data_IF_679310368206
#
_entry.id   IF_679310368206
#
_cell.length_a   1.000
_cell.length_b   1.000
_cell.length_c   1.000
_cell.angle_alpha   90.00
_cell.angle_beta   90.00
_cell.angle_gamma   90.00
#
_symmetry.space_group_name_H-M   'P 1'
#
loop_
_entity.id
_entity.type
_entity.pdbx_description
1 polymer ?
#
# COMPACT_ATOMS: atom_id res chain seq x y z
N UNK A 1 9.23 -12.27 -3.69
CA UNK A 1 8.67 -10.61 -3.82
C UNK A 1 7.55 -10.57 -3.01
N UNK A 2 6.48 -10.95 -3.73
CA UNK A 2 5.02 -10.52 -2.69
C UNK A 2 5.01 -11.07 -1.32
N UNK A 3 5.85 -12.72 -0.77
CA UNK A 3 6.30 -12.73 -0.05
C UNK A 3 7.12 -12.39 1.31
N UNK A 4 8.16 -12.12 0.70
CA UNK A 4 9.08 -10.77 0.91
C UNK A 4 8.86 -9.69 1.44
N UNK A 5 7.86 -9.22 1.01
CA UNK A 5 7.31 -7.76 1.39
C UNK A 5 6.07 -7.76 2.27
N UNK A 6 5.69 -9.23 2.55
CA UNK A 6 4.55 -9.10 3.80
C UNK A 6 5.52 -9.50 5.06
N UNK A 7 6.89 -10.24 4.52
CA UNK A 7 7.50 -10.52 5.84
C UNK A 7 8.21 -9.40 6.07
N UNK A 8 8.73 -8.61 5.30
CA UNK A 8 9.09 -6.98 5.65
C UNK A 8 7.90 -5.97 6.69
N UNK A 9 6.74 -6.03 5.82
CA UNK A 9 5.74 -5.34 6.55
C UNK A 9 5.30 -5.87 8.08
N UNK A 10 5.29 -7.23 8.34
CA UNK A 10 5.13 -7.97 9.42
C UNK A 10 5.84 -7.54 10.33
N UNK A 11 7.34 -7.51 10.04
CA UNK A 11 8.48 -7.15 10.88
C UNK A 11 8.49 -6.01 11.16
N UNK A 12 7.63 -4.89 10.67
CA UNK A 12 7.56 -3.71 10.84
C UNK A 12 8.86 -2.42 9.93
N UNK A 13 9.46 -3.98 8.86
CA UNK A 13 10.45 -2.86 7.90
C UNK A 13 9.44 -2.30 6.77
N UNK A 14 8.83 -1.06 7.17
CA UNK A 14 7.72 -0.57 5.98
C UNK A 14 8.77 -0.03 4.63
N UNK A 15 9.77 0.64 4.86
CA UNK A 15 10.55 1.22 3.67
C UNK A 15 11.19 0.25 2.67
N UNK A 16 11.15 -0.85 2.95
CA UNK A 16 11.57 -2.45 2.84
C UNK A 16 10.33 -3.04 1.51
N UNK A 17 9.40 -3.28 2.85
CA UNK A 17 8.21 -3.98 2.08
C UNK A 17 7.75 -2.85 0.43
N UNK A 18 7.58 -1.62 0.59
CA UNK A 18 6.98 -0.69 0.23
C UNK A 18 8.17 -0.83 -1.04
N UNK A 19 8.98 -0.87 -0.89
CA UNK A 19 9.88 -0.99 -2.17
C UNK A 19 9.44 -2.15 -3.07
N UNK A 20 9.26 -3.16 -2.78
CA UNK A 20 8.39 -4.32 -2.96
C UNK A 20 7.33 -4.70 -3.43
N UNK A 21 6.38 -3.83 -2.67
CA UNK A 21 5.26 -3.94 -3.37
C UNK A 21 4.84 -2.81 -4.35
N UNK A 22 5.64 -1.69 -4.44
CA UNK A 22 5.87 -0.98 -5.82
C UNK A 22 6.12 -1.40 -6.83
N UNK A 23 7.24 -2.67 -7.07
CA UNK A 23 7.30 -3.07 -7.96
C UNK A 23 6.63 -4.41 -8.77
N UNK A 24 5.84 -4.69 -7.70
CA UNK A 24 4.50 -5.73 -8.15
C UNK A 24 3.55 -4.95 -8.58
N UNK A 25 2.68 -3.69 -8.34
CA UNK A 25 2.29 -2.57 -8.33
C UNK A 25 2.75 -2.23 -9.58
N UNK A 26 3.85 -1.72 -10.11
CA UNK A 26 3.94 -1.30 -11.41
C UNK A 26 3.75 -2.22 -12.48
N UNK A 27 4.04 -3.88 -11.59
CA UNK A 27 3.65 -5.19 -12.80
C UNK A 27 2.62 -5.13 -13.06
N UNK A 28 1.99 -5.07 -12.47
CA UNK A 28 -0.16 -5.17 -12.26
C UNK A 28 0.02 -6.69 -11.43
N UNK A 29 0.42 -7.15 -10.70
CA UNK A 29 0.57 -8.56 -10.14
C UNK A 29 0.24 -8.61 -8.52
N UNK A 30 -0.67 -9.57 -8.39
CA UNK A 30 -0.87 -9.58 -7.27
C UNK A 30 -1.71 -8.42 -6.44
N UNK A 31 -2.45 -7.42 -7.56
CA UNK A 31 -2.89 -6.42 -6.72
C UNK A 31 -3.91 -6.59 -5.73
N UNK A 32 -5.54 -7.62 -5.68
CA UNK A 32 -5.90 -7.75 -4.78
C UNK A 32 -5.16 -8.59 -3.94
N UNK A 33 -3.97 -9.18 -3.24
CA UNK A 33 -3.46 -9.47 -2.06
C UNK A 33 -2.65 -8.50 -1.90
N UNK A 34 -1.88 -7.47 -2.74
CA UNK A 34 -1.40 -6.26 -1.98
C UNK A 34 -2.03 -5.04 -1.58
N UNK A 35 -3.61 -4.77 -2.31
CA UNK A 35 -4.13 -3.84 -1.37
C UNK A 35 -5.11 -4.33 -0.32
N UNK A 36 -5.33 -6.22 0.43
CA UNK A 36 -5.45 -6.53 1.18
C UNK A 36 -4.01 -6.21 2.32
N UNK A 37 -3.19 -6.94 2.08
CA UNK A 37 -1.97 -6.58 2.89
C UNK A 37 -2.02 -5.23 3.26
N UNK A 38 -1.86 -4.35 2.75
CA UNK A 38 -1.82 -3.26 2.92
C UNK A 38 -2.80 -2.54 3.68
N UNK A 39 -4.10 -2.65 3.05
CA UNK A 39 -5.05 -2.01 4.03
C UNK A 39 -4.78 -2.83 5.51
N UNK A 40 -5.12 -3.88 5.57
CA UNK A 40 -5.16 -4.57 7.18
C UNK A 40 -3.57 -3.81 7.48
N UNK A 41 -2.13 -3.90 6.92
CA UNK A 41 -1.51 -2.68 7.63
C UNK A 41 -1.58 -1.44 8.77
N UNK A 42 -2.68 -0.64 7.94
CA UNK A 42 -3.24 0.34 8.73
C UNK A 42 -4.12 0.36 9.97
N UNK A 43 -4.53 -1.05 10.37
CA UNK A 43 -4.81 -1.00 11.33
C UNK A 43 -3.69 -1.47 12.73
N UNK A 44 -2.01 -1.33 12.20
CA UNK A 44 -1.36 -1.22 13.03
C UNK A 44 -0.27 -0.01 12.65
N UNK A 45 -0.63 0.54 11.43
CA UNK A 45 0.27 1.78 11.31
C UNK A 45 -1.03 2.81 10.54
N UNK A 46 -1.73 3.64 11.30
CA UNK A 46 -2.97 4.24 10.86
C UNK A 46 -2.56 5.73 10.38
N UNK A 47 -1.41 5.96 10.63
CA UNK A 47 -0.74 7.04 10.81
C UNK A 47 0.34 7.13 9.36
N UNK A 48 0.76 6.08 9.29
CA UNK A 48 2.05 5.77 8.17
C UNK A 48 1.40 6.31 6.59
N UNK A 49 1.92 7.44 6.15
CA UNK A 49 1.32 8.35 5.21
C UNK A 49 1.75 6.64 3.83
N UNK A 50 3.18 6.74 3.98
CA UNK A 50 3.43 5.94 2.49
C UNK A 50 2.57 4.37 2.48
N UNK A 51 2.13 4.24 3.50
CA UNK A 51 1.04 2.86 3.25
C UNK A 51 0.09 3.21 2.54
N UNK A 52 -0.69 4.38 3.31
CA UNK A 52 -1.45 5.34 2.51
C UNK A 52 -2.09 5.39 0.79
N UNK A 53 -0.20 6.24 0.50
CA UNK A 53 0.21 6.20 -0.84
C UNK A 53 0.31 5.09 -1.64
N UNK A 54 0.70 4.19 -1.27
CA UNK A 54 1.08 2.43 -1.63
C UNK A 54 -0.17 2.00 -1.78
N UNK A 55 -1.36 1.99 -0.93
CA UNK A 55 -2.87 1.47 -1.15
C UNK A 55 -3.32 2.25 -2.11
N UNK A 56 -2.90 3.34 -2.35
CA UNK A 56 -3.80 4.24 -3.72
C UNK A 56 -3.34 3.68 -4.96
N UNK A 57 -1.49 3.86 -5.13
CA UNK A 57 -1.38 3.16 -6.03
C UNK A 57 -1.85 1.69 -6.87
N UNK A 58 -1.92 1.11 -5.83
CA UNK A 58 -2.40 -0.41 -5.80
C UNK A 58 -3.79 -0.29 -6.47
N UNK A 59 -4.72 0.26 -5.61
CA UNK A 59 -6.23 0.38 -6.31
C UNK A 59 -6.13 1.55 -7.41
N UNK A 60 -5.21 2.52 -8.00
CA UNK A 60 -5.40 2.92 -9.49
C UNK A 60 -4.75 1.77 -10.73
N UNK A 61 -3.83 0.78 -10.27
CA UNK A 61 -3.60 -0.12 -10.86
C UNK A 61 -4.50 -1.05 -11.20
N UNK A 62 -5.49 -1.30 -10.19
CA UNK A 62 -6.59 -2.07 -10.44
C UNK A 62 -7.91 -1.58 -10.83
N UNK A 63 -7.82 0.10 -11.30
CA UNK A 63 -8.10 0.24 -12.20
C UNK A 63 -9.89 0.76 -10.80
N UNK A 64 -9.71 0.91 -9.73
CA UNK A 64 -10.67 1.31 -8.46
C UNK A 64 -10.17 2.86 -8.18
N UNK A 65 -10.45 3.36 -9.45
CA UNK A 65 -10.30 5.03 -8.96
C UNK A 65 -10.57 5.94 -8.19
N UNK A 66 -11.84 5.49 -7.82
CA UNK A 66 -12.82 6.23 -6.24
C UNK A 66 -11.67 5.47 -4.67
N UNK A 67 -11.84 4.49 -4.66
CA UNK A 67 -11.01 4.29 -3.27
C UNK A 67 -9.17 4.49 -3.57
N UNK A 68 -8.51 4.47 -4.74
CA UNK A 68 -7.31 5.25 -5.00
C UNK A 68 -7.39 6.87 -4.45
N UNK A 69 -8.61 7.55 -4.77
CA UNK A 69 -8.75 8.94 -4.65
C UNK A 69 -9.01 9.11 -2.92
N UNK A 70 -9.96 8.16 -2.75
CA UNK A 70 -10.08 7.96 -1.21
C UNK A 70 -8.53 7.62 -0.14
N UNK A 71 -8.02 6.90 -0.77
CA UNK A 71 -6.66 6.42 0.09
C UNK A 71 -5.62 7.97 -0.63
N UNK A 72 -5.34 8.39 -1.41
CA UNK A 72 -4.73 9.78 -1.30
C UNK A 72 -5.28 10.85 -0.85
N UNK A 73 -6.25 10.70 -0.30
CA UNK A 73 -6.92 11.66 0.41
C UNK A 73 -6.47 12.05 1.64
N UNK A 74 -6.39 10.66 2.35
CA UNK A 74 -6.26 10.07 3.77
C UNK A 74 -4.38 10.10 3.75
N UNK A 75 -4.24 10.09 2.78
CA UNK A 75 -2.37 10.92 2.56
C UNK A 75 -2.26 12.14 2.79
N UNK A 76 -2.85 12.87 2.21
CA UNK A 76 -2.80 14.60 2.01
C UNK A 76 -3.03 14.84 3.39
N UNK A 77 -4.18 14.26 3.86
CA UNK A 77 -4.97 14.53 5.87
C UNK A 77 -3.48 14.50 6.69
N UNK A 78 -2.71 13.59 6.27
CA UNK A 78 -2.09 13.15 7.30
C UNK A 78 -0.62 13.90 7.44
N UNK A 79 -0.50 14.90 6.49
CA UNK A 79 0.77 15.59 6.12
C UNK A 79 0.51 17.46 5.94
N UNK A 80 -0.88 17.37 6.06
CA UNK A 80 -1.39 18.78 7.05
C UNK A 80 -1.13 19.31 7.93
#
# INVERSE_FOLDING_TARGET
MLHQAKAELDRGDIPEALLHYGKLIKRGKNLEEIIRDLSESLYRYPVEVNIWQALGDAYMRANRLKEALDAYNKAEELIR
#
